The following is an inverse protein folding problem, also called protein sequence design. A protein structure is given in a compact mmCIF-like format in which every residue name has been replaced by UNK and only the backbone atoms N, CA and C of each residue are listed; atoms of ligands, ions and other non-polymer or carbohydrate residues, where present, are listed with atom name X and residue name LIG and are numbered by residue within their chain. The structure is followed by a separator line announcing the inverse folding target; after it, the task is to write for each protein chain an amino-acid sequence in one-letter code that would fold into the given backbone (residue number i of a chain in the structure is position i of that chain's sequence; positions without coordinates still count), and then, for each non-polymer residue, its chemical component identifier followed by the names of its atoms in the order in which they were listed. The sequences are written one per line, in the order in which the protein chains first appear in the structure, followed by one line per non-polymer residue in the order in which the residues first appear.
data_IF_038408347793
#
_entry.id   IF_038408347793
#
_cell.length_a   1.000
_cell.length_b   1.000
_cell.length_c   1.000
_cell.angle_alpha   90.00
_cell.angle_beta   90.00
_cell.angle_gamma   90.00
#
_symmetry.space_group_name_H-M   'P 1'
#
loop_
_entity.id
_entity.type
_entity.pdbx_description
1 polymer ?
#
# COMPACT_ATOMS: atom_id res chain seq x y z
N UNK A 1 5.42 -11.16 -72.77
CA UNK A 1 4.61 -9.98 -71.90
C UNK A 1 4.34 -11.13 -70.84
N UNK A 2 5.03 -11.14 -69.57
CA UNK A 2 4.52 -12.20 -68.56
C UNK A 2 5.58 -12.27 -67.17
N UNK A 3 6.14 -10.77 -66.63
CA UNK A 3 6.77 -10.09 -66.03
C UNK A 3 5.78 -9.45 -64.56
N UNK A 4 4.53 -9.30 -65.21
CA UNK A 4 3.61 -8.26 -64.53
C UNK A 4 3.18 -9.14 -63.16
N UNK A 5 3.18 -10.14 -62.96
CA UNK A 5 1.71 -10.83 -62.50
C UNK A 5 2.16 -11.68 -61.04
N UNK A 6 3.95 -11.50 -60.23
CA UNK A 6 4.41 -11.59 -59.39
C UNK A 6 5.04 -10.35 -58.30
N UNK A 7 4.07 -9.41 -58.47
CA UNK A 7 4.01 -8.45 -57.52
C UNK A 7 3.05 -7.77 -56.11
N UNK A 8 1.86 -8.74 -56.65
CA UNK A 8 0.82 -8.67 -55.85
C UNK A 8 0.21 -9.75 -54.69
N UNK A 9 1.28 -10.69 -54.69
CA UNK A 9 1.41 -11.74 -53.94
C UNK A 9 2.23 -11.41 -52.55
N UNK A 10 3.28 -10.57 -52.31
CA UNK A 10 4.36 -10.24 -51.98
C UNK A 10 4.13 -9.37 -50.42
N UNK A 11 2.79 -9.00 -50.74
CA UNK A 11 2.33 -7.67 -49.77
C UNK A 11 1.67 -8.25 -48.51
N UNK A 12 0.84 -9.60 -48.73
CA UNK A 12 0.20 -9.60 -47.55
C UNK A 12 0.71 -10.44 -46.51
N UNK A 13 2.21 -10.77 -46.08
CA UNK A 13 3.17 -11.54 -45.23
C UNK A 13 3.67 -10.58 -44.82
N UNK A 14 3.60 -8.76 -44.53
CA UNK A 14 4.63 -8.11 -43.99
C UNK A 14 3.74 -7.34 -42.76
N UNK A 15 3.92 -7.76 -41.38
CA UNK A 15 3.65 -7.49 -40.25
C UNK A 15 2.44 -7.90 -39.49
N UNK A 16 2.68 -9.02 -39.06
CA UNK A 16 2.07 -9.13 -37.58
C UNK A 16 2.71 -8.44 -36.15
N UNK A 17 2.83 -6.97 -36.90
CA UNK A 17 3.61 -6.05 -35.54
C UNK A 17 2.37 -6.79 -34.33
N UNK A 18 2.45 -7.55 -33.48
CA UNK A 18 1.70 -7.22 -32.59
C UNK A 18 2.96 -6.06 -31.65
N UNK A 19 2.28 -4.80 -31.97
CA UNK A 19 2.90 -3.78 -31.02
C UNK A 19 2.57 -4.08 -29.81
N UNK A 20 3.49 -4.77 -28.87
CA UNK A 20 3.45 -4.14 -27.71
C UNK A 20 2.99 -2.68 -27.03
N UNK A 21 1.68 -2.36 -26.62
CA UNK A 21 1.48 -1.12 -26.38
C UNK A 21 2.35 -0.81 -25.31
N UNK A 22 3.91 0.11 -25.86
CA UNK A 22 5.05 0.20 -25.45
C UNK A 22 4.56 2.01 -24.96
N UNK A 23 5.58 2.64 -24.06
CA UNK A 23 5.28 4.08 -24.17
C UNK A 23 6.24 4.71 -24.68
N UNK A 24 6.59 5.48 -25.54
CA UNK A 24 7.18 5.73 -26.54
C UNK A 24 8.93 6.75 -25.84
N UNK A 25 8.14 7.33 -25.15
CA UNK A 25 9.16 7.73 -23.89
C UNK A 25 10.30 7.01 -22.96
N UNK A 26 9.69 5.79 -22.58
CA UNK A 26 10.34 5.36 -21.53
C UNK A 26 10.97 3.52 -22.01
N UNK A 27 9.72 3.29 -23.25
CA UNK A 27 9.79 1.96 -23.55
C UNK A 27 8.72 0.91 -22.52
N UNK A 28 8.59 1.40 -22.25
CA UNK A 28 7.70 0.18 -20.45
C UNK A 28 6.46 0.10 -21.30
N UNK A 29 6.09 -1.29 -21.35
CA UNK A 29 4.36 -1.60 -21.38
C UNK A 29 3.76 -0.70 -20.43
N UNK A 30 2.21 -0.51 -21.23
CA UNK A 30 1.55 0.68 -20.95
C UNK A 30 0.32 0.00 -20.42
N UNK A 31 0.36 -1.45 -20.54
CA UNK A 31 -0.97 -1.93 -20.27
C UNK A 31 -1.06 -3.60 -19.38
N UNK A 32 -1.29 -3.32 -18.10
CA UNK A 32 -1.37 -4.64 -17.86
C UNK A 32 -3.00 -5.25 -17.24
N UNK A 33 -3.04 -6.87 -17.34
CA UNK A 33 -4.51 -7.49 -17.40
C UNK A 33 -4.98 -6.75 -15.42
N UNK A 34 -6.36 -6.61 -15.42
CA UNK A 34 -7.00 -6.22 -14.25
C UNK A 34 -7.18 -7.76 -13.44
N UNK A 35 -6.29 -8.14 -13.51
CA UNK A 35 -6.30 -9.61 -12.17
C UNK A 35 -5.25 -9.36 -11.26
N UNK A 36 -6.06 -9.58 -9.74
CA UNK A 36 -5.57 -9.42 -9.00
C UNK A 36 -4.19 -10.53 -8.28
N UNK A 37 -3.39 -10.31 -8.05
CA UNK A 37 -2.41 -11.86 -7.81
C UNK A 37 -1.35 -10.50 -7.41
N UNK A 38 -1.18 -9.93 -5.84
CA UNK A 38 -1.03 -9.21 -5.67
C UNK A 38 0.91 -9.56 -5.58
N UNK A 39 1.74 -8.93 -5.52
CA UNK A 39 3.26 -9.34 -5.54
C UNK A 39 4.01 -8.15 -5.12
N UNK A 40 4.87 -8.68 -4.00
CA UNK A 40 6.12 -7.64 -2.75
C UNK A 40 6.97 -7.19 -3.44
N UNK A 41 7.41 -5.14 -3.91
CA UNK A 41 8.69 -5.21 -4.44
C UNK A 41 9.38 -4.58 -3.42
N UNK A 42 10.79 -5.14 -3.90
CA UNK A 42 11.96 -4.60 -3.11
C UNK A 42 11.80 -3.37 -2.33
N UNK A 43 11.12 -2.39 -3.07
CA UNK A 43 10.78 -1.25 -2.16
C UNK A 43 9.56 -1.12 -1.22
N UNK A 44 9.23 -2.48 -1.18
CA UNK A 44 8.33 -2.38 -0.11
C UNK A 44 6.69 -1.83 -0.45
N UNK A 45 6.61 -1.62 -1.64
CA UNK A 45 5.32 -1.59 -2.15
C UNK A 45 4.70 -2.55 -2.44
N UNK A 46 3.30 -2.98 -2.82
CA UNK A 46 2.35 -3.90 -3.66
C UNK A 46 2.10 -3.58 -4.30
N UNK A 47 2.17 -3.95 -5.24
CA UNK A 47 1.84 -4.14 -6.48
C UNK A 47 0.88 -5.09 -6.67
N UNK A 48 -0.35 -4.74 -7.73
CA UNK A 48 -1.79 -5.68 -8.13
C UNK A 48 -1.47 -7.03 -8.62
N UNK A 49 -0.38 -7.00 -9.60
CA UNK A 49 0.54 -8.78 -9.91
C UNK A 49 1.49 -7.67 -10.59
N UNK A 50 1.89 -9.12 -11.16
CA UNK A 50 3.42 -9.06 -11.80
C UNK A 50 3.81 -8.17 -12.89
N UNK A 51 2.74 -8.02 -13.72
CA UNK A 51 3.08 -6.95 -14.50
C UNK A 51 2.83 -5.74 -14.21
N UNK A 52 2.51 -4.97 -13.07
CA UNK A 52 2.47 -3.86 -12.52
C UNK A 52 3.90 -3.68 -11.74
N UNK A 53 4.28 -4.48 -11.43
CA UNK A 53 5.86 -4.78 -10.80
C UNK A 53 6.95 -4.23 -12.18
N UNK A 54 6.29 -5.41 -13.13
CA UNK A 54 7.74 -4.90 -14.34
C UNK A 54 7.42 -3.71 -14.96
N UNK A 55 6.06 -3.27 -14.99
CA UNK A 55 6.07 -2.26 -15.65
C UNK A 55 6.41 -0.83 -14.90
N UNK A 56 6.13 -1.03 -13.18
CA UNK A 56 6.77 -0.25 -11.95
C UNK A 56 8.17 -0.01 -12.25
N UNK A 57 9.09 -1.16 -12.41
CA UNK A 57 10.66 -1.61 -12.42
C UNK A 57 11.12 -0.96 -13.82
N UNK A 58 10.29 -1.06 -15.24
CA UNK A 58 10.87 -0.40 -16.35
C UNK A 58 11.06 0.87 -15.85
N UNK A 59 10.00 1.46 -15.49
CA UNK A 59 9.65 2.95 -15.46
C UNK A 59 10.68 3.83 -15.06
N UNK A 60 10.50 2.92 -13.58
CA UNK A 60 12.23 3.40 -12.92
C UNK A 60 13.14 3.45 -13.61
N UNK A 61 13.87 2.21 -13.80
CA UNK A 61 15.02 2.21 -14.69
C UNK A 61 15.14 3.22 -15.76
N UNK A 62 14.35 3.55 -16.95
CA UNK A 62 13.82 4.61 -17.39
C UNK A 62 13.93 5.97 -17.31
N UNK A 63 13.84 6.05 -15.94
CA UNK A 63 13.93 7.68 -15.11
C UNK A 63 15.09 7.66 -14.45
N UNK A 64 15.94 6.72 -13.69
CA UNK A 64 16.92 6.77 -12.79
C UNK A 64 18.13 5.82 -12.61
N UNK A 65 18.14 5.55 -14.42
CA UNK A 65 19.25 4.06 -14.70
C UNK A 65 20.73 4.93 -14.52
N UNK A 66 20.69 6.12 -14.41
CA UNK A 66 21.95 6.55 -14.65
C UNK A 66 22.63 7.47 -13.12
N UNK A 67 21.50 7.11 -11.83
CA UNK A 67 21.90 7.77 -10.84
C UNK A 67 22.63 6.71 -9.74
N UNK A 68 24.22 7.01 -9.56
CA UNK A 68 24.55 6.39 -8.29
C UNK A 68 24.13 5.72 -7.12
N UNK A 69 22.57 6.31 -6.59
CA UNK A 69 22.03 5.58 -6.08
C UNK A 69 21.18 4.39 -6.39
N UNK A 70 20.80 4.47 -7.56
CA UNK A 70 19.82 4.09 -8.12
C UNK A 70 19.81 2.60 -7.37
N UNK A 71 18.65 2.06 -6.84
CA UNK A 71 18.46 0.62 -6.73
C UNK A 71 17.64 -0.50 -7.63
N UNK A 72 17.75 -1.37 -8.62
CA UNK A 72 16.58 -1.57 -9.55
C UNK A 72 15.45 -2.39 -8.57
N UNK A 73 14.02 -2.21 -8.67
CA UNK A 73 12.82 -2.25 -8.05
C UNK A 73 13.11 -3.71 -8.71
N UNK A 74 12.69 -5.06 -8.13
CA UNK A 74 12.73 -6.12 -8.02
C UNK A 74 11.74 -6.94 -7.14
N UNK A 75 11.40 -8.30 -7.58
CA UNK A 75 10.00 -8.98 -6.68
C UNK A 75 11.11 -9.20 -5.43
N UNK A 76 10.25 -8.63 -4.36
CA UNK A 76 10.73 -9.02 -2.66
C UNK A 76 10.16 -10.39 -2.94
N UNK A 77 9.03 -10.92 -2.66
CA UNK A 77 8.48 -12.02 -2.62
C UNK A 77 6.84 -11.83 -3.02
N UNK A 78 6.13 -12.91 -3.12
CA UNK A 78 4.77 -13.26 -3.32
C UNK A 78 4.20 -12.76 -2.30
N UNK A 79 2.76 -12.37 -3.07
CA UNK A 79 1.89 -11.73 -2.15
C UNK A 79 1.99 -10.26 -1.72
N UNK A 80 0.92 -9.84 -1.45
CA UNK A 80 0.70 -8.16 -0.68
C UNK A 80 2.12 -7.89 0.42
N UNK A 81 3.48 -6.74 0.43
CA UNK A 81 3.76 -6.70 1.49
C UNK A 81 3.53 -6.89 2.59
N UNK A 82 3.80 -7.02 3.29
CA UNK A 82 4.06 -7.43 4.76
C UNK A 82 3.54 -5.47 5.17
N UNK A 83 2.57 -5.22 5.42
CA UNK A 83 2.62 -4.16 5.97
C UNK A 83 3.91 -4.72 7.00
N UNK A 84 4.73 -3.64 6.82
CA UNK A 84 5.24 -2.87 7.79
C UNK A 84 4.22 -1.89 8.08
N UNK A 85 3.73 -2.12 9.01
CA UNK A 85 2.40 -0.79 9.30
C UNK A 85 2.83 0.01 9.04
N UNK A 86 2.38 0.61 8.53
CA UNK A 86 2.97 2.21 8.22
C UNK A 86 2.44 2.77 9.03
N UNK A 87 3.77 3.11 10.16
CA UNK A 87 3.27 3.49 11.31
C UNK A 87 2.98 5.32 11.11
N UNK A 88 2.17 5.20 10.15
CA UNK A 88 0.82 5.48 10.39
C UNK A 88 -0.07 5.11 11.42
N UNK A 89 0.47 5.38 12.47
CA UNK A 89 -0.48 4.79 13.92
C UNK A 89 -1.81 5.08 13.41
N UNK A 90 -2.57 4.02 12.81
CA UNK A 90 -3.84 3.49 13.34
C UNK A 90 -3.49 2.84 15.01
N UNK A 91 -3.65 3.85 15.61
CA UNK A 91 -3.83 4.24 16.84
C UNK A 91 -4.11 2.49 17.53
N UNK A 92 -3.11 1.96 18.22
CA UNK A 92 -3.72 0.55 19.10
C UNK A 92 -4.70 0.68 20.20
N UNK A 93 -4.77 1.99 20.34
CA UNK A 93 -6.40 2.60 20.99
C UNK A 93 -7.29 1.46 20.31
N UNK A 94 -8.66 1.05 21.63
CA UNK A 94 -9.62 0.60 20.94
C UNK A 94 -10.49 1.73 20.18
N UNK A 95 -10.74 1.56 19.09
CA UNK A 95 -11.77 2.42 18.69
C UNK A 95 -13.19 2.22 18.84
N UNK A 96 -13.63 1.23 19.50
CA UNK A 96 -15.09 0.59 19.19
C UNK A 96 -14.77 0.08 20.96
N UNK A 97 -15.85 0.42 21.82
CA UNK A 97 -16.02 -0.09 22.66
C UNK A 97 -17.71 -0.43 22.89
N UNK A 98 -18.22 -1.27 23.69
CA UNK A 98 -19.34 -1.87 24.06
C UNK A 98 -20.62 -0.62 24.54
N UNK A 99 -21.23 -0.42 24.58
CA UNK A 99 -22.36 0.49 25.22
C UNK A 99 -22.52 -0.30 26.34
N UNK A 100 -22.04 -0.85 27.06
CA UNK A 100 -22.39 -1.44 28.84
C UNK A 100 -21.93 -0.60 29.59
N UNK A 101 -22.48 0.13 30.29
CA UNK A 101 -22.31 0.91 31.08
C UNK A 101 -22.13 0.14 32.65
N UNK A 102 -20.74 -0.01 32.74
CA UNK A 102 -20.25 -0.48 34.27
C UNK A 102 -18.83 0.86 34.58
N UNK A 103 -19.15 1.84 35.25
CA UNK A 103 -18.68 2.77 35.27
C UNK A 103 -17.06 2.85 36.24
N UNK A 104 -15.99 3.49 35.47
CA UNK A 104 -14.87 3.49 36.41
C UNK A 104 -14.35 5.42 36.55
N UNK A 105 -13.78 5.21 37.26
CA UNK A 105 -13.11 6.18 37.41
C UNK A 105 -11.40 7.07 37.28
N UNK A 106 -11.15 7.35 36.55
CA UNK A 106 -9.90 7.88 35.98
C UNK A 106 -8.45 8.43 36.68
N UNK A 107 -7.74 8.05 36.82
CA UNK A 107 -6.49 9.22 37.36
C UNK A 107 -6.66 10.19 37.49
N UNK A 108 -7.24 10.76 36.14
CA UNK A 108 -7.50 12.25 35.86
C UNK A 108 -8.66 13.15 36.00
N UNK A 109 -9.42 12.12 37.46
CA UNK A 109 -10.60 12.37 37.87
C UNK A 109 -12.04 12.58 36.68
N UNK A 110 -11.69 11.89 35.51
CA UNK A 110 -13.16 11.48 34.68
C UNK A 110 -13.73 10.27 34.97
N UNK A 111 -14.92 10.39 34.79
CA UNK A 111 -15.76 8.74 34.72
C UNK A 111 -15.78 8.45 33.41
N UNK A 112 -15.55 7.38 33.50
CA UNK A 112 -15.75 6.81 31.84
C UNK A 112 -16.53 5.59 32.13
N UNK A 113 -17.62 5.78 31.11
CA UNK A 113 -19.02 4.27 30.99
C UNK A 113 -18.68 2.70 31.18
N UNK A 114 -17.74 2.52 30.92
CA UNK A 114 -16.71 1.63 30.95
C UNK A 114 -15.01 1.25 30.90
N UNK A 115 -14.88 0.27 31.26
CA UNK A 115 -13.36 -0.09 31.39
C UNK A 115 -12.37 0.07 29.64
N UNK A 116 -13.09 0.05 28.98
CA UNK A 116 -13.01 0.00 27.47
C UNK A 116 -12.45 1.66 26.99
N UNK A 117 -13.75 2.38 27.45
CA UNK A 117 -13.53 3.84 27.55
C UNK A 117 -12.63 4.26 28.02
N UNK A 118 -12.06 3.69 29.30
CA UNK A 118 -10.97 4.58 29.73
C UNK A 118 -9.34 4.11 29.21
N UNK A 119 -9.12 2.81 28.45
CA UNK A 119 -8.50 1.83 28.14
C UNK A 119 -8.23 3.01 26.53
N UNK A 120 -9.42 3.10 25.99
CA UNK A 120 -9.16 3.86 24.75
C UNK A 120 -9.06 5.34 24.93
N UNK A 121 -9.41 6.11 25.88
CA UNK A 121 -8.41 7.45 26.30
C UNK A 121 -7.35 7.49 26.33
N UNK A 122 -7.15 6.57 27.39
CA UNK A 122 -5.37 6.82 28.02
C UNK A 122 -4.52 6.33 26.79
N UNK A 123 -4.76 5.33 25.91
CA UNK A 123 -3.63 5.29 24.68
C UNK A 123 -3.89 6.47 23.81
N UNK A 124 -4.94 6.81 23.62
CA UNK A 124 -5.28 8.65 22.66
C UNK A 124 -4.71 9.69 23.13
N UNK A 125 -4.93 9.44 24.63
CA UNK A 125 -3.98 10.62 25.42
C UNK A 125 -2.56 10.30 24.99
N UNK A 126 -1.99 8.95 25.33
CA UNK A 126 -0.53 8.60 25.28
C UNK A 126 -0.06 8.86 23.72
N UNK A 127 -0.88 8.70 22.40
CA UNK A 127 -0.39 8.50 21.05
C UNK A 127 -0.32 10.33 21.30
N UNK A 128 -1.62 11.18 21.47
CA UNK A 128 -1.52 12.68 20.99
C UNK A 128 -0.71 13.40 21.58
N UNK A 129 -0.16 13.19 22.70
CA UNK A 129 0.62 13.91 23.90
C UNK A 129 1.03 12.94 24.73
N UNK A 130 2.68 12.49 24.33
CA UNK A 130 3.58 12.14 24.85
C UNK A 130 4.02 12.42 26.63
N UNK A 131 3.66 13.48 26.68
CA UNK A 131 4.38 14.15 27.79
C UNK A 131 3.42 14.56 28.87
N UNK A 132 1.97 14.37 28.40
CA UNK A 132 0.69 14.07 29.51
C UNK A 132 1.02 13.26 30.65
N UNK A 133 0.56 12.88 31.74
CA UNK A 133 0.50 12.01 32.92
C UNK A 133 -0.63 11.09 32.23
N UNK A 134 -0.21 9.90 32.30
CA UNK A 134 -1.10 8.94 31.69
C UNK A 134 -2.23 8.60 32.47
N UNK A 135 -3.27 8.30 32.06
CA UNK A 135 -4.78 8.12 32.16
C UNK A 135 -4.56 6.57 32.70
N UNK A 136 -4.77 6.64 34.19
CA UNK A 136 -4.74 4.73 34.85
C UNK A 136 -6.06 4.71 35.40
N UNK A 137 -6.88 3.33 35.70
CA UNK A 137 -7.21 3.12 36.46
C UNK A 137 -7.35 3.37 37.75
N UNK A 138 -8.55 4.56 38.58
CA UNK A 138 -8.38 5.35 39.86
C UNK A 138 -9.29 3.98 40.81
N UNK A 139 -10.34 3.81 40.37
CA UNK A 139 -11.11 3.06 41.02
C UNK A 139 -12.31 2.91 40.52
N UNK A 140 -13.37 1.88 41.13
CA UNK A 140 -14.49 1.49 40.44
C UNK A 140 -15.74 2.19 40.85
N UNK A 141 -16.28 2.25 39.85
CA UNK A 141 -17.70 3.30 40.41
C UNK A 141 -17.27 4.84 39.45
N UNK A 142 -18.31 5.91 39.74
CA UNK A 142 -18.18 7.46 39.12
C UNK A 142 -16.72 7.78 39.85
N UNK A 143 -16.40 9.08 39.59
CA UNK A 143 -15.86 10.22 40.29
C UNK A 143 -16.49 10.81 41.81
N UNK A 144 -15.92 11.65 42.72
CA UNK A 144 -16.67 11.88 43.46
C UNK A 144 -15.78 13.25 43.79
#
# INVERSE_FOLDING_TARGET
MAFLQYLIVAVLVAGSQAHSLVDRQTGCQTFCPFVFMPVCGSNGQTYSNECHLNVGACNLAAQFSNEADYEPLTLAHQGMCSRKRQLNAVNNCAMFCTFQFDPVCGSNGQTYSNSCHLNSAACMTAFNNPEAEPITFAHQGMCS
#
